data_IF_440646578991
#
_entry.id   IF_440646578991
#
_cell.length_a   1.000
_cell.length_b   1.000
_cell.length_c   1.000
_cell.angle_alpha   90.00
_cell.angle_beta   90.00
_cell.angle_gamma   90.00
#
_symmetry.space_group_name_H-M   'P 1'
#
loop_
_entity.id
_entity.type
_entity.pdbx_description
1 polymer ?
#
# COMPACT_ATOMS: atom_id res chain seq x y z
N UNK A 1 38.17 74.63 20.99
CA UNK A 1 36.83 75.26 19.92
C UNK A 1 37.34 75.94 19.08
N UNK A 2 37.90 75.36 17.94
CA UNK A 2 37.12 74.39 16.75
C UNK A 2 37.05 75.15 15.42
N UNK A 3 37.22 74.91 14.17
CA UNK A 3 37.93 75.16 12.83
C UNK A 3 39.24 75.58 12.36
N UNK A 4 40.06 74.17 12.00
CA UNK A 4 39.67 73.56 10.49
C UNK A 4 39.75 74.75 9.47
N UNK A 5 41.19 74.42 8.98
CA UNK A 5 41.61 74.80 7.48
C UNK A 5 41.06 73.72 6.40
N UNK A 6 40.46 74.42 5.24
CA UNK A 6 40.36 73.86 3.89
C UNK A 6 41.55 73.51 3.00
N UNK A 7 41.91 72.57 2.77
CA UNK A 7 43.07 72.60 2.02
C UNK A 7 42.70 71.69 0.57
N UNK A 8 43.12 72.15 -0.51
CA UNK A 8 42.56 71.30 -1.92
C UNK A 8 43.39 70.75 -2.39
N UNK A 9 43.05 68.96 -2.68
CA UNK A 9 44.03 68.31 -3.30
C UNK A 9 43.20 68.00 -4.60
N UNK A 10 43.79 68.05 -6.01
CA UNK A 10 44.13 67.52 -6.92
C UNK A 10 42.51 66.42 -7.85
N UNK A 11 42.57 67.24 -9.13
CA UNK A 11 42.02 66.30 -10.37
C UNK A 11 43.13 65.26 -10.63
N UNK A 12 42.11 64.35 -10.58
CA UNK A 12 42.49 62.84 -11.39
C UNK A 12 41.21 62.61 -12.49
N UNK A 13 41.81 61.95 -13.77
CA UNK A 13 41.20 61.27 -14.74
C UNK A 13 40.40 60.28 -14.87
N UNK A 14 39.01 60.16 -15.25
CA UNK A 14 38.14 59.11 -15.23
C UNK A 14 38.40 58.90 -16.49
N UNK A 15 38.77 57.60 -17.06
CA UNK A 15 38.42 56.81 -18.17
C UNK A 15 37.12 56.01 -17.74
N UNK A 16 36.40 56.36 -18.85
CA UNK A 16 34.71 56.07 -18.33
C UNK A 16 34.91 54.76 -18.99
N UNK A 17 34.49 53.47 -18.21
CA UNK A 17 33.94 52.10 -18.37
C UNK A 17 33.28 51.91 -18.76
N UNK A 18 32.87 51.09 -19.70
CA UNK A 18 31.90 50.48 -20.87
C UNK A 18 30.77 49.85 -19.80
N UNK A 19 29.46 49.83 -20.02
CA UNK A 19 29.18 48.85 -18.81
C UNK A 19 29.00 47.13 -19.46
N UNK A 20 29.60 46.28 -18.30
CA UNK A 20 29.67 45.08 -18.77
C UNK A 20 27.57 44.81 -19.12
N UNK A 21 27.44 44.03 -19.94
CA UNK A 21 26.98 43.47 -20.88
C UNK A 21 26.49 41.98 -19.80
N UNK A 22 25.43 42.20 -18.52
CA UNK A 22 25.09 40.96 -17.98
C UNK A 22 24.86 40.04 -18.67
N UNK A 23 25.37 38.31 -18.91
CA UNK A 23 25.26 37.39 -19.08
C UNK A 23 24.07 36.90 -18.34
N UNK A 24 22.71 37.11 -19.07
CA UNK A 24 21.79 36.13 -18.57
C UNK A 24 21.53 35.13 -19.09
N UNK A 25 21.78 34.13 -18.24
CA UNK A 25 22.51 32.66 -17.80
C UNK A 25 21.11 32.06 -18.83
N UNK A 26 20.61 31.45 -19.76
CA UNK A 26 19.62 30.90 -20.18
C UNK A 26 18.60 30.43 -19.08
N UNK A 27 17.10 30.30 -18.49
CA UNK A 27 17.15 29.81 -17.35
C UNK A 27 16.24 28.04 -17.98
N UNK A 28 17.38 27.73 -17.55
CA UNK A 28 16.82 25.91 -17.41
C UNK A 28 15.46 25.32 -17.68
N UNK A 29 15.18 24.75 -18.64
CA UNK A 29 13.34 24.71 -18.88
C UNK A 29 12.90 24.08 -17.01
N UNK A 30 12.26 24.77 -16.16
CA UNK A 30 11.07 23.82 -15.80
C UNK A 30 10.25 23.01 -15.76
N UNK A 31 11.48 21.68 -15.68
CA UNK A 31 10.24 20.71 -15.91
C UNK A 31 8.85 20.69 -15.42
N UNK A 32 7.81 20.76 -16.68
CA UNK A 32 6.69 20.49 -16.67
C UNK A 32 6.46 19.98 -15.33
N UNK A 33 5.47 20.60 -13.76
CA UNK A 33 5.33 19.35 -12.99
C UNK A 33 3.51 18.98 -13.35
N UNK A 34 4.19 17.64 -13.96
CA UNK A 34 3.28 17.00 -14.74
C UNK A 34 3.05 16.25 -13.12
N UNK A 35 2.27 16.87 -12.29
CA UNK A 35 2.09 16.42 -10.55
C UNK A 35 0.67 15.87 -10.81
N UNK A 36 0.20 15.31 -11.90
CA UNK A 36 -1.86 14.42 -11.79
C UNK A 36 -0.91 13.74 -10.61
N UNK A 37 -2.41 13.72 -9.87
CA UNK A 37 -2.11 12.24 -8.49
C UNK A 37 -3.13 10.86 -10.12
N UNK A 38 -2.11 10.03 -9.59
CA UNK A 38 -2.43 9.13 -11.11
C UNK A 38 -3.68 8.20 -9.90
N UNK A 39 -4.83 8.76 -10.43
CA UNK A 39 -6.22 8.59 -10.13
C UNK A 39 -6.47 6.92 -10.52
N UNK A 40 -5.96 6.41 -11.53
CA UNK A 40 -5.98 5.38 -11.86
C UNK A 40 -5.16 3.96 -11.05
N UNK A 41 -4.36 4.57 -10.62
CA UNK A 41 -3.92 3.74 -8.93
C UNK A 41 -4.83 3.48 -7.78
N UNK A 42 -5.57 4.36 -7.62
CA UNK A 42 -6.46 4.77 -6.63
C UNK A 42 -7.59 3.99 -7.01
N UNK A 43 -8.20 3.48 -8.35
CA UNK A 43 -9.14 2.82 -9.05
C UNK A 43 -8.51 1.03 -8.62
N UNK A 44 -7.49 1.14 -9.27
CA UNK A 44 -6.64 -0.23 -9.35
C UNK A 44 -6.69 -0.60 -7.32
N UNK A 45 -6.00 0.09 -6.56
CA UNK A 45 -5.92 -0.07 -5.38
C UNK A 45 -7.68 -0.58 -4.71
N UNK A 46 -8.51 0.09 -5.43
CA UNK A 46 -10.12 -0.53 -4.75
C UNK A 46 -10.18 -1.82 -5.35
N UNK A 47 -10.18 -2.36 -6.43
CA UNK A 47 -10.38 -3.21 -7.11
C UNK A 47 -10.02 -4.63 -6.33
N UNK A 48 -8.43 -4.15 -6.07
CA UNK A 48 -7.97 -5.24 -5.67
C UNK A 48 -8.21 -5.38 -3.85
N UNK A 49 -8.58 -4.12 -2.79
CA UNK A 49 -9.65 -4.39 -2.09
C UNK A 49 -10.80 -5.43 -2.18
N UNK A 50 -11.14 -4.99 -3.05
CA UNK A 50 -12.71 -5.77 -3.03
C UNK A 50 -12.01 -7.66 -3.52
N UNK A 51 -11.58 -7.72 -4.24
CA UNK A 51 -10.92 -8.58 -5.10
C UNK A 51 -10.60 -9.39 -3.20
N UNK A 52 -10.07 -8.97 -2.46
CA UNK A 52 -9.51 -9.96 -0.98
C UNK A 52 -11.39 -10.03 -0.35
N UNK A 53 -11.78 -9.21 -0.43
CA UNK A 53 -13.13 -9.06 0.31
C UNK A 53 -14.04 -9.67 -0.17
N UNK A 54 -14.10 -9.74 -1.77
CA UNK A 54 -14.36 -11.54 -2.31
C UNK A 54 -13.51 -12.57 -1.89
N UNK A 55 -13.08 -12.64 -1.66
CA UNK A 55 -12.10 -13.83 -1.25
C UNK A 55 -12.55 -14.69 0.39
N UNK A 56 -12.90 -13.18 1.10
CA UNK A 56 -13.01 -13.40 2.23
C UNK A 56 -14.58 -13.80 2.79
N UNK A 57 -15.20 -13.79 1.81
CA UNK A 57 -16.91 -13.46 1.78
C UNK A 57 -17.09 -15.43 1.19
N UNK A 58 -16.72 -15.28 0.10
CA UNK A 58 -17.59 -16.70 -0.56
C UNK A 58 -16.10 -17.47 -1.71
N UNK A 59 -14.98 -16.89 -1.20
CA UNK A 59 -13.64 -17.97 -1.98
C UNK A 59 -12.91 -18.46 -0.87
N UNK A 60 -12.97 -18.44 0.18
CA UNK A 60 -12.32 -19.40 1.45
C UNK A 60 -13.35 -19.97 2.81
N UNK A 61 -12.78 -21.25 3.47
CA UNK A 61 -13.12 -21.51 4.78
C UNK A 61 -12.93 -21.04 5.53
N UNK A 62 -13.00 -21.69 6.86
CA UNK A 62 -12.17 -21.20 8.31
C UNK A 62 -13.87 -20.04 8.76
N UNK A 63 -13.72 -19.46 9.54
CA UNK A 63 -14.68 -18.55 10.21
C UNK A 63 -15.83 -18.07 9.39
N UNK A 64 -15.35 -17.83 7.98
CA UNK A 64 -16.69 -17.42 7.49
C UNK A 64 -17.88 -18.45 7.30
N UNK A 65 -17.63 -19.57 7.34
CA UNK A 65 -18.32 -20.74 7.10
C UNK A 65 -19.49 -21.27 8.65
N UNK A 66 -18.47 -20.26 9.70
CA UNK A 66 -19.47 -19.99 10.67
C UNK A 66 -20.62 -19.25 10.63
N UNK A 67 -20.11 -18.16 9.65
CA UNK A 67 -20.89 -17.19 9.73
C UNK A 67 -21.95 -17.04 9.11
N UNK A 68 -22.03 -17.91 7.59
CA UNK A 68 -22.79 -18.45 6.77
C UNK A 68 -23.86 -19.90 7.36
N UNK A 69 -23.05 -20.33 8.44
CA UNK A 69 -23.83 -21.32 8.94
C UNK A 69 -23.71 -22.87 8.10
N UNK A 70 -22.89 -22.70 6.82
CA UNK A 70 -22.69 -23.71 6.09
C UNK A 70 -21.19 -23.23 5.03
N UNK A 71 -20.76 -23.92 4.49
CA UNK A 71 -19.72 -23.52 3.46
C UNK A 71 -20.30 -22.88 2.57
N UNK A 72 -18.96 -21.78 2.01
CA UNK A 72 -19.15 -20.96 1.16
C UNK A 72 -19.23 -21.33 -0.20
N UNK A 73 -18.63 -22.55 -0.61
CA UNK A 73 -19.22 -23.41 -1.88
C UNK A 73 -20.66 -23.97 -1.95
N UNK A 74 -21.15 -24.31 -1.17
CA UNK A 74 -22.79 -24.31 -1.16
C UNK A 74 -23.35 -22.99 -0.94
N UNK A 75 -22.86 -21.73 -0.46
CA UNK A 75 -23.65 -20.73 -0.71
C UNK A 75 -23.41 -20.05 -2.33
N UNK A 76 -22.22 -20.31 -2.58
CA UNK A 76 -21.37 -19.81 -4.02
C UNK A 76 -21.21 -20.96 -4.86
N UNK A 77 -22.42 -22.09 -5.46
CA UNK A 77 -21.98 -23.32 -6.17
C UNK A 77 -21.05 -22.65 -7.43
N UNK A 78 -21.15 -21.33 -8.14
CA UNK A 78 -20.18 -21.36 -9.09
C UNK A 78 -19.35 -19.96 -9.10
N UNK A 79 -19.59 -19.75 -8.19
CA UNK A 79 -18.58 -18.34 -7.96
C UNK A 79 -17.46 -18.33 -6.52
N UNK A 80 -18.00 -19.07 -6.43
CA UNK A 80 -16.64 -19.29 -4.94
C UNK A 80 -15.19 -20.08 -5.54
N UNK A 81 -15.23 -20.35 -6.46
CA UNK A 81 -13.70 -20.92 -7.33
C UNK A 81 -13.27 -19.72 -7.87
N UNK A 82 -13.85 -18.50 -8.32
CA UNK A 82 -13.42 -17.40 -9.02
C UNK A 82 -13.16 -16.67 -7.69
N UNK A 83 -13.81 -16.47 -6.45
CA UNK A 83 -13.43 -15.44 -5.62
C UNK A 83 -12.55 -16.21 -4.80
N UNK A 84 -12.11 -17.37 -4.89
CA UNK A 84 -10.73 -18.12 -4.32
C UNK A 84 -9.66 -17.55 -4.72
N UNK A 85 -9.80 -16.95 -5.84
CA UNK A 85 -8.22 -16.23 -6.74
C UNK A 85 -8.62 -14.95 -5.74
N UNK A 86 -9.48 -14.24 -5.19
CA UNK A 86 -9.64 -12.84 -4.76
C UNK A 86 -8.33 -12.75 -3.76
N UNK A 87 -7.50 -13.74 -3.13
CA UNK A 87 -6.59 -13.61 -2.43
C UNK A 87 -5.26 -13.12 -2.50
N UNK A 88 -5.22 -13.12 -4.22
CA UNK A 88 -4.09 -12.26 -5.41
C UNK A 88 -4.42 -10.93 -5.43
N UNK A 89 -5.45 -10.13 -4.70
CA UNK A 89 -5.85 -9.00 -4.31
C UNK A 89 -4.02 -8.18 -4.06
N UNK A 90 -3.46 -8.98 -2.50
CA UNK A 90 -2.89 -8.96 -1.89
C UNK A 90 -1.03 -8.13 -2.64
N UNK A 91 -0.85 -9.51 -4.26
CA UNK A 91 0.33 -9.31 -4.37
C UNK A 91 -0.50 -7.86 -5.33
N UNK A 92 -1.44 -7.54 -5.96
CA UNK A 92 -1.50 -6.73 -6.44
C UNK A 92 -1.18 -5.28 -5.51
N UNK A 93 -1.91 -5.34 -4.42
CA UNK A 93 -1.14 -4.10 -3.41
C UNK A 93 0.21 -4.01 -3.22
N UNK A 94 0.79 -4.82 -3.21
CA UNK A 94 2.31 -4.94 -3.14
C UNK A 94 3.26 -4.30 -4.61
N UNK A 95 2.65 -4.43 -5.59
CA UNK A 95 3.47 -3.89 -6.72
C UNK A 95 2.85 -2.64 -6.71
N UNK A 96 1.22 -1.77 -5.95
CA UNK A 96 1.21 -0.24 -6.28
C UNK A 96 1.76 0.42 -4.99
N UNK A 97 2.16 -0.50 -4.08
CA UNK A 97 2.69 0.17 -2.99
C UNK A 97 4.28 -0.17 -2.82
N UNK A 98 4.80 -0.86 -3.48
CA UNK A 98 6.26 -0.30 -4.28
C UNK A 98 6.62 0.49 -5.17
N UNK A 99 5.43 1.15 -6.45
CA UNK A 99 5.59 2.21 -6.92
C UNK A 99 5.50 3.11 -6.49
N UNK A 100 4.34 3.33 -5.76
CA UNK A 100 3.96 4.75 -4.74
C UNK A 100 4.92 4.97 -3.54
N UNK A 101 5.46 3.80 -3.33
CA UNK A 101 6.25 4.00 -1.85
C UNK A 101 7.98 4.79 -2.58
N UNK A 102 8.52 4.39 -4.09
CA UNK A 102 9.40 5.20 -4.81
C UNK A 102 9.32 6.32 -4.98
N UNK A 103 8.16 6.71 -5.98
CA UNK A 103 7.37 7.65 -6.00
C UNK A 103 7.53 8.54 -5.12
N UNK A 104 6.81 8.78 -4.00
CA UNK A 104 6.89 9.72 -3.04
C UNK A 104 7.48 9.81 -1.63
N UNK A 105 8.50 8.50 -1.78
CA UNK A 105 10.01 8.84 -1.78
C UNK A 105 11.12 9.46 -2.08
N UNK A 106 10.91 10.06 -3.28
CA UNK A 106 12.01 9.90 -4.41
C UNK A 106 12.42 12.11 -3.95
N UNK A 107 13.32 11.95 -3.68
CA UNK A 107 13.62 13.72 -2.89
C UNK A 107 12.78 13.88 -1.76
N UNK A 108 12.78 12.84 -1.37
CA UNK A 108 11.85 13.66 0.30
C UNK A 108 12.93 13.29 1.46
N UNK A 109 12.55 14.89 2.06
CA UNK A 109 13.10 14.31 3.04
C UNK A 109 12.38 13.40 4.31
N UNK A 110 13.34 12.10 5.22
CA UNK A 110 12.89 11.16 5.83
C UNK A 110 11.75 11.43 6.42
N UNK A 111 11.86 12.33 7.38
CA UNK A 111 10.86 12.84 8.66
C UNK A 111 9.58 13.44 7.72
N UNK A 112 9.43 13.59 6.67
CA UNK A 112 8.39 13.93 5.45
C UNK A 112 7.52 12.57 4.86
N UNK A 113 8.39 11.89 4.71
CA UNK A 113 8.24 10.81 4.42
C UNK A 113 7.39 9.51 5.07
N UNK A 114 8.25 9.62 6.44
CA UNK A 114 7.44 8.66 7.39
C UNK A 114 6.09 9.51 8.13
N UNK A 115 6.39 10.73 8.32
CA UNK A 115 4.72 12.15 8.58
C UNK A 115 4.36 11.48 7.43
N UNK A 116 4.40 11.16 6.32
CA UNK A 116 3.08 10.94 5.57
C UNK A 116 2.78 9.78 5.69
N UNK A 117 3.82 8.57 5.48
CA UNK A 117 2.95 7.17 5.79
C UNK A 117 2.47 6.73 7.10
N UNK A 118 3.02 7.27 8.29
CA UNK A 118 2.21 7.65 9.49
C UNK A 118 0.83 7.91 9.42
N UNK A 119 0.66 9.17 9.61
CA UNK A 119 -0.55 9.69 9.21
C UNK A 119 -2.23 9.53 8.36
N UNK A 120 -1.10 8.76 6.75
CA UNK A 120 -1.80 7.67 6.25
C UNK A 120 -2.59 6.35 7.15
N UNK A 121 -1.64 5.81 7.12
CA UNK A 121 -2.09 4.25 8.27
C UNK A 121 -2.70 4.73 9.78
N UNK A 122 -2.49 5.25 10.56
CA UNK A 122 -2.50 5.09 11.82
C UNK A 122 -4.07 5.17 12.21
N UNK A 123 -4.06 6.24 11.43
CA UNK A 123 -5.73 7.13 11.91
C UNK A 123 -6.90 5.63 11.95
N UNK A 124 -7.16 5.41 10.58
CA UNK A 124 -7.94 4.24 9.60
C UNK A 124 -7.77 2.86 10.82
N UNK A 125 -6.55 2.46 10.94
CA UNK A 125 -6.00 1.42 12.00
C UNK A 125 -6.40 1.10 13.51
N UNK A 126 -6.44 2.35 14.34
CA UNK A 126 -6.73 2.84 15.58
C UNK A 126 -7.89 2.36 15.17
N UNK A 127 -9.02 3.40 14.58
CA UNK A 127 -10.42 3.35 14.47
C UNK A 127 -10.70 2.01 14.38
N UNK A 128 -10.01 1.45 13.15
CA UNK A 128 -10.69 -0.17 13.06
C UNK A 128 -9.94 -1.01 14.28
N UNK A 129 -9.48 -0.95 14.62
CA UNK A 129 -9.27 -1.87 16.43
C UNK A 129 -10.30 -1.43 17.33
N UNK A 130 -10.04 -0.37 17.57
CA UNK A 130 -11.11 0.15 18.29
C UNK A 130 -12.60 -0.46 18.03
N UNK A 131 -13.15 -0.41 16.77
CA UNK A 131 -14.31 -0.79 16.40
C UNK A 131 -14.86 -2.42 16.20
N UNK A 132 -13.76 -2.59 16.06
CA UNK A 132 -13.71 -4.21 15.99
C UNK A 132 -13.81 -4.98 17.39
N UNK A 133 -12.83 -4.06 18.38
CA UNK A 133 -12.78 -4.63 19.57
C UNK A 133 -14.32 -4.39 20.37
N UNK A 134 -14.51 -3.45 19.91
CA UNK A 134 -16.23 -2.74 20.88
C UNK A 134 -17.34 -3.96 20.19
N UNK A 135 -17.20 -4.22 18.52
CA UNK A 135 -18.17 -5.14 18.13
C UNK A 135 -17.92 -6.64 18.61
N UNK A 136 -17.17 -6.68 19.13
CA UNK A 136 -16.87 -8.23 20.05
C UNK A 136 -17.06 -8.36 21.76
N UNK A 137 -16.86 -7.34 21.83
CA UNK A 137 -17.83 -6.64 23.35
C UNK A 137 -18.99 -7.05 23.22
N UNK A 138 -20.00 -7.20 22.29
CA UNK A 138 -21.12 -7.18 22.23
C UNK A 138 -21.61 -8.43 22.50
N UNK A 139 -22.41 -8.83 23.42
CA UNK A 139 -23.09 -9.98 24.25
C UNK A 139 -23.76 -10.90 22.67
N UNK A 140 -24.16 -10.32 21.42
CA UNK A 140 -25.24 -10.49 20.39
C UNK A 140 -23.68 -11.00 19.49
N UNK A 141 -22.24 -11.14 19.64
CA UNK A 141 -21.68 -10.96 18.59
C UNK A 141 -20.90 -12.74 19.21
N UNK A 142 -20.72 -13.69 18.67
CA UNK A 142 -20.50 -14.99 18.99
C UNK A 142 -19.22 -15.12 18.65
N UNK A 143 -18.45 -13.95 19.33
CA UNK A 143 -16.75 -13.64 19.10
C UNK A 143 -16.25 -13.81 20.57
N UNK A 144 -15.07 -14.35 21.08
CA UNK A 144 -14.69 -14.57 22.60
C UNK A 144 -14.26 -12.57 22.49
N UNK A 145 -14.48 -11.79 23.68
CA UNK A 145 -14.25 -10.81 24.26
C UNK A 145 -12.54 -10.64 24.18
N UNK A 146 -11.86 -9.14 23.63
CA UNK A 146 -10.61 -9.57 23.32
C UNK A 146 -9.84 -8.76 24.69
N UNK A 147 -8.59 -9.44 25.31
CA UNK A 147 -8.08 -8.68 26.35
C UNK A 147 -7.61 -7.00 25.77
N UNK A 148 -8.19 -6.29 26.88
CA UNK A 148 -7.06 -5.29 27.11
C UNK A 148 -6.03 -5.18 26.75
N UNK A 149 -5.05 -6.22 26.98
CA UNK A 149 -3.81 -6.02 26.93
C UNK A 149 -3.39 -6.11 25.60
N UNK A 150 -4.09 -7.39 24.79
CA UNK A 150 -4.22 -7.73 23.51
C UNK A 150 -4.52 -6.34 22.35
N UNK A 151 -5.64 -5.61 22.90
CA UNK A 151 -5.81 -4.46 22.08
C UNK A 151 -4.63 -3.20 22.37
N UNK A 152 -4.32 -2.88 23.56
CA UNK A 152 -3.28 -2.13 23.53
C UNK A 152 -2.22 -2.16 22.95
N UNK A 153 -1.24 -3.39 22.59
CA UNK A 153 -0.01 -4.26 21.68
C UNK A 153 -0.66 -4.24 20.16
N UNK A 154 -2.14 -3.87 19.67
CA UNK A 154 -2.41 -4.21 18.51
C UNK A 154 -2.64 -2.67 17.89
N UNK A 155 -2.35 -1.30 19.15
CA UNK A 155 -2.65 -0.36 18.93
C UNK A 155 -1.38 0.48 18.11
N UNK A 156 -0.22 -0.67 18.71
CA UNK A 156 1.28 -0.17 18.36
C UNK A 156 1.30 -0.90 17.09
N UNK A 157 1.01 -1.61 16.04
CA UNK A 157 1.25 -2.61 15.09
C UNK A 157 2.37 -3.88 15.38
N UNK A 158 2.48 -3.51 16.47
CA UNK A 158 3.89 -4.78 16.99
C UNK A 158 3.22 -5.92 18.04
N UNK A 159 1.74 -6.34 17.35
CA UNK A 159 1.09 -7.69 17.90
C UNK A 159 1.78 -8.75 17.08
N UNK A 160 2.20 -8.91 15.78
CA UNK A 160 2.87 -9.62 14.72
C UNK A 160 4.07 -9.95 15.24
N UNK A 161 4.84 -9.54 15.96
CA UNK A 161 6.39 -9.69 16.45
C UNK A 161 6.65 -10.19 18.24
N UNK A 162 5.82 -9.34 18.77
CA UNK A 162 5.08 -10.24 20.02
C UNK A 162 4.90 -11.18 20.08
N UNK A 163 4.41 -11.64 19.40
CA UNK A 163 2.99 -12.98 19.44
C UNK A 163 2.17 -12.66 19.81
N UNK A 164 1.23 -11.73 19.68
CA UNK A 164 -0.20 -11.37 20.07
C UNK A 164 -0.83 -11.17 19.55
N UNK A 165 -2.23 -12.12 19.77
CA UNK A 165 -3.54 -12.15 18.97
C UNK A 165 -4.18 -11.28 18.39
N UNK A 166 -4.25 -11.31 17.24
CA UNK A 166 -4.45 -10.22 15.86
C UNK A 166 -6.01 -9.50 16.27
N UNK A 167 -6.21 -8.32 16.53
CA UNK A 167 -7.25 -7.86 16.56
C UNK A 167 -8.01 -8.02 15.17
N UNK A 168 -7.21 -7.42 14.17
CA UNK A 168 -7.47 -7.15 12.43
C UNK A 168 -6.73 -8.61 12.10
N UNK A 169 -7.86 -9.26 11.53
CA UNK A 169 -7.05 -10.49 10.62
C UNK A 169 -6.24 -10.08 9.38
N UNK A 170 -6.70 -8.78 8.90
CA UNK A 170 -5.44 -8.29 7.52
C UNK A 170 -4.07 -7.26 7.90
N UNK A 171 -4.24 -7.18 9.63
CA UNK A 171 -2.36 -6.78 9.91
C UNK A 171 -1.48 -7.46 9.13
N UNK A 172 -1.54 -8.40 9.07
CA UNK A 172 -0.29 -9.06 8.35
C UNK A 172 0.59 -8.62 7.28
N UNK A 173 -0.70 -7.93 6.53
CA UNK A 173 -0.37 -7.35 5.26
C UNK A 173 0.19 -5.85 5.94
N UNK A 174 -0.87 -5.28 6.41
CA UNK A 174 0.56 -3.77 6.87
C UNK A 174 1.75 -4.21 7.83
N UNK A 175 1.70 -5.35 8.51
CA UNK A 175 3.16 -5.19 8.64
C UNK A 175 4.31 -5.85 7.92
N UNK A 176 4.12 -5.92 6.99
CA UNK A 176 4.85 -6.92 5.59
C UNK A 176 5.09 -4.98 4.87
N UNK A 177 3.89 -4.22 5.15
CA UNK A 177 4.26 -2.71 4.37
C UNK A 177 5.11 -2.29 5.29
N UNK A 178 4.93 -2.06 6.23
CA UNK A 178 5.51 -1.11 7.29
C UNK A 178 7.22 -1.57 7.43
N UNK A 179 7.50 -3.10 7.16
CA UNK A 179 8.72 -3.81 7.05
C UNK A 179 9.55 -2.86 5.83
N UNK A 180 8.74 -2.70 4.57
CA UNK A 180 9.22 -2.85 3.43
C UNK A 180 9.38 -1.10 3.38
N UNK A 181 8.03 -0.40 4.24
CA UNK A 181 8.77 1.17 4.44
C UNK A 181 10.05 1.52 5.11
N UNK A 182 10.27 0.65 6.22
CA UNK A 182 11.67 0.94 6.76
C UNK A 182 12.70 0.28 6.17
N UNK A 183 12.75 -0.42 4.87
CA UNK A 183 14.17 -1.68 4.19
C UNK A 183 14.02 0.00 3.53
N UNK A 184 13.26 0.61 2.81
CA UNK A 184 13.38 1.68 1.81
C UNK A 184 13.44 2.91 2.13
N UNK A 185 12.99 3.22 3.46
CA UNK A 185 13.22 4.62 4.37
C UNK A 185 14.77 4.36 4.37
N UNK A 186 15.84 3.29 5.00
CA UNK A 186 17.02 3.22 5.43
C UNK A 186 17.52 2.96 4.06
N UNK A 187 17.67 2.28 2.91
CA UNK A 187 18.29 2.11 1.53
C UNK A 187 18.30 2.94 1.08
N UNK A 188 17.06 4.02 0.54
CA UNK A 188 16.78 4.99 -0.18
C UNK A 188 16.66 6.18 0.38
N UNK A 189 15.91 6.70 1.09
CA UNK A 189 15.01 7.88 1.65
C UNK A 189 16.28 8.57 2.43
N UNK A 190 16.91 8.16 3.44
CA UNK A 190 17.68 8.32 4.18
C UNK A 190 19.18 8.66 3.37
N UNK A 191 20.05 7.86 2.10
CA UNK A 191 20.94 8.52 1.94
C UNK A 191 20.31 9.28 0.91
N UNK A 192 19.60 9.51 0.49
CA UNK A 192 18.82 10.19 -0.84
C UNK A 192 18.80 9.44 -1.99
N UNK A 193 17.69 9.29 -2.95
CA UNK A 193 16.89 8.50 -3.93
C UNK A 193 18.06 9.13 -5.05
N UNK A 194 18.50 7.75 -5.77
CA UNK A 194 19.65 7.83 -7.07
C UNK A 194 18.83 6.79 -7.59
N UNK A 195 18.96 7.42 -8.92
CA UNK A 195 18.37 5.68 -10.08
C UNK A 195 19.61 4.86 -9.54
N UNK A 196 20.59 5.11 -9.57
CA UNK A 196 22.09 3.73 -9.17
C UNK A 196 21.46 3.12 -7.55
N UNK A 197 21.41 3.69 -6.90
CA UNK A 197 20.94 3.61 -5.38
C UNK A 197 19.51 2.44 -5.51
N UNK A 198 18.58 3.00 -6.44
CA UNK A 198 17.73 2.19 -6.67
C UNK A 198 17.42 0.79 -7.45
N UNK A 199 18.34 1.04 -8.20
CA UNK A 199 18.43 0.49 -9.16
C UNK A 199 19.44 -0.95 -8.05
N UNK A 200 20.09 -0.60 -7.30
CA UNK A 200 21.43 -2.03 -6.33
C UNK A 200 20.69 -1.74 -5.65
N UNK A 201 19.63 -1.29 -5.07
CA UNK A 201 18.46 -1.69 -4.10
C UNK A 201 17.73 -2.81 -4.23
N UNK A 202 16.89 -2.93 -5.59
CA UNK A 202 16.30 -3.80 -6.34
C UNK A 202 17.24 -4.96 -6.62
N UNK A 203 18.18 -5.10 -7.14
CA UNK A 203 19.33 -6.03 -7.21
C UNK A 203 19.77 -6.83 -5.63
N UNK A 204 20.39 -5.89 -4.98
CA UNK A 204 20.48 -6.41 -3.73
C UNK A 204 19.54 -6.98 -2.82
N UNK A 205 18.28 -6.53 -2.60
CA UNK A 205 17.10 -7.44 -2.52
C UNK A 205 15.99 -8.38 -2.58
N UNK A 206 16.74 -8.65 -3.87
CA UNK A 206 16.24 -9.09 -5.15
C UNK A 206 17.14 -10.80 -4.72
N UNK A 207 18.03 -10.58 -4.52
CA UNK A 207 18.97 -11.47 -4.71
C UNK A 207 19.17 -12.01 -2.98
N UNK A 208 18.63 -11.11 -2.08
CA UNK A 208 19.20 -11.35 -0.60
C UNK A 208 17.52 -12.20 -0.17
N UNK A 209 16.32 -11.75 -0.86
CA UNK A 209 15.50 -12.52 -0.29
C UNK A 209 15.79 -14.05 -1.31
N UNK A 210 16.20 -14.37 -2.70
CA UNK A 210 16.82 -15.36 -3.03
C UNK A 210 17.46 -16.27 -2.24
N UNK A 211 18.48 -15.82 -1.83
CA UNK A 211 19.30 -16.46 -0.84
C UNK A 211 18.54 -16.96 0.45
N UNK A 212 17.95 -16.10 0.90
CA UNK A 212 17.29 -16.68 2.31
C UNK A 212 16.17 -18.07 2.20
N UNK A 213 15.46 -17.36 0.78
CA UNK A 213 14.64 -18.47 0.65
C UNK A 213 15.08 -20.05 0.61
N UNK A 214 17.00 -19.96 0.24
CA UNK A 214 17.35 -20.97 0.57
C UNK A 214 18.43 -21.75 1.63
N UNK A 215 18.46 -20.11 2.56
CA UNK A 215 19.13 -20.85 4.06
C UNK A 215 17.92 -20.55 4.91
N UNK A 216 16.75 -20.88 4.82
CA UNK A 216 15.76 -20.95 6.27
C UNK A 216 16.07 -19.97 7.19
N UNK A 217 16.77 -19.00 7.39
CA UNK A 217 17.20 -18.13 8.32
C UNK A 217 15.88 -17.05 8.55
N UNK A 218 15.71 -17.60 10.14
CA UNK A 218 14.10 -16.91 10.48
C UNK A 218 14.59 -15.11 10.42
N UNK A 219 15.24 -14.86 10.83
CA UNK A 219 15.44 -13.22 11.25
C UNK A 219 15.40 -12.67 9.42
N UNK A 220 16.51 -13.19 8.59
CA UNK A 220 15.90 -12.91 7.20
C UNK A 220 14.99 -12.54 6.48
N UNK A 221 13.99 -14.46 7.20
CA UNK A 221 12.66 -14.38 6.33
C UNK A 221 11.93 -12.83 7.07
N UNK A 222 11.80 -12.21 8.20
CA UNK A 222 11.58 -11.18 8.69
C UNK A 222 11.85 -10.17 8.52
N UNK A 223 13.22 -9.94 8.02
CA UNK A 223 13.40 -8.93 7.77
C UNK A 223 13.09 -8.65 5.75
N UNK A 224 13.40 -9.32 4.83
CA UNK A 224 13.61 -9.40 3.80
C UNK A 224 12.47 -9.88 2.91
N UNK A 225 11.54 -10.62 4.15
CA UNK A 225 10.35 -11.02 3.08
C UNK A 225 10.38 -11.72 1.82
N UNK A 226 10.75 -12.47 1.58
CA UNK A 226 11.28 -13.37 0.47
C UNK A 226 9.98 -13.78 -0.48
N UNK A 227 8.56 -14.29 0.24
CA UNK A 227 8.09 -14.34 -0.66
C UNK A 227 7.07 -13.12 -1.12
N UNK A 228 7.28 -11.71 -0.81
CA UNK A 228 6.52 -10.47 -0.66
C UNK A 228 7.46 -9.55 -1.35
N UNK A 229 9.05 -9.78 -1.23
CA UNK A 229 10.07 -8.91 -2.21
C UNK A 229 9.46 -8.64 -3.75
N UNK A 230 9.45 -9.75 -4.37
CA UNK A 230 9.15 -9.64 -5.47
C UNK A 230 7.81 -8.94 -6.06
N UNK A 231 7.17 -8.64 -5.85
CA UNK A 231 6.19 -7.39 -5.83
C UNK A 231 6.09 -6.24 -5.44
N UNK A 232 6.73 -6.13 -4.42
CA UNK A 232 7.37 -4.95 -4.04
C UNK A 232 8.38 -3.76 -4.96
N UNK A 233 9.24 -4.80 -5.22
CA UNK A 233 10.73 -4.14 -6.40
C UNK A 233 9.85 -4.43 -7.45
N UNK A 234 9.38 -5.14 -8.14
CA UNK A 234 8.56 -5.09 -9.61
C UNK A 234 7.88 -3.63 -9.34
N UNK A 235 6.89 -3.42 -8.61
CA UNK A 235 6.17 -1.76 -8.26
C UNK A 235 7.46 -0.42 -8.52
N UNK A 236 8.90 -1.03 -7.53
CA UNK A 236 9.56 -0.16 -7.66
C UNK A 236 10.34 -0.08 -9.14
N UNK A 237 10.32 -0.90 -9.93
CA UNK A 237 10.93 -1.23 -11.12
C UNK A 237 9.71 -0.42 -12.18
N UNK A 238 8.36 -0.57 -12.10
CA UNK A 238 7.69 0.07 -12.73
C UNK A 238 7.60 1.47 -12.59
N UNK A 239 7.80 2.46 -11.44
CA UNK A 239 8.03 3.83 -11.22
C UNK A 239 9.55 4.00 -11.99
N UNK A 240 10.50 3.32 -12.21
CA UNK A 240 11.54 3.47 -13.07
C UNK A 240 11.26 3.58 -14.32
N UNK A 241 10.69 2.72 -14.65
CA UNK A 241 9.72 2.79 -15.87
C UNK A 241 8.55 4.13 -16.44
N UNK A 242 8.05 4.73 -15.47
CA UNK A 242 7.08 5.70 -15.51
C UNK A 242 7.83 6.91 -15.42
N UNK A 243 8.95 7.08 -15.26
CA UNK A 243 10.53 8.24 -15.31
C UNK A 243 11.52 8.13 -16.55
N UNK A 244 11.84 6.70 -17.11
CA UNK A 244 12.19 6.63 -18.37
C UNK A 244 11.77 5.05 -18.77
N UNK A 245 11.07 5.46 -19.96
CA UNK A 245 9.97 4.49 -20.23
C UNK A 245 10.95 3.51 -21.46
N UNK A 246 12.12 3.83 -21.92
CA UNK A 246 13.13 3.09 -22.22
C UNK A 246 14.06 2.51 -21.34
N UNK A 247 14.74 2.31 -20.36
CA UNK A 247 15.08 2.08 -19.37
C UNK A 247 15.36 0.24 -19.17
N UNK A 248 16.13 -0.18 -20.16
CA UNK A 248 16.44 -1.57 -19.84
C UNK A 248 16.47 -2.56 -18.37
N UNK A 249 17.14 -1.65 -17.76
CA UNK A 249 17.19 -2.27 -16.14
C UNK A 249 15.85 -2.26 -15.52
N UNK A 250 15.26 -0.89 -15.44
CA UNK A 250 13.45 -0.77 -15.09
C UNK A 250 13.18 -2.22 -15.59
N UNK A 251 13.34 -2.03 -17.01
CA UNK A 251 11.99 -3.56 -17.37
C UNK A 251 13.14 -4.56 -17.07
N UNK A 252 14.12 -4.98 -17.32
CA UNK A 252 14.62 -5.90 -16.17
C UNK A 252 14.50 -6.32 -14.86
N UNK A 253 14.37 -5.29 -14.09
CA UNK A 253 13.88 -5.68 -12.47
C UNK A 253 12.55 -5.87 -12.93
N UNK A 254 11.31 -5.44 -13.78
CA UNK A 254 9.79 -5.59 -13.29
C UNK A 254 10.14 -7.18 -13.82
N UNK A 255 10.57 -7.28 -15.07
CA UNK A 255 10.78 -9.12 -15.32
C UNK A 255 11.10 -9.90 -14.63
N UNK A 256 12.62 -10.14 -13.93
CA UNK A 256 12.81 -10.70 -13.41
C UNK A 256 11.76 -11.30 -11.80
N UNK A 257 11.45 -10.32 -11.75
CA UNK A 257 10.01 -9.90 -9.98
C UNK A 257 8.84 -10.46 -10.77
N UNK A 258 8.80 -10.18 -11.60
CA UNK A 258 7.57 -10.92 -12.08
C UNK A 258 7.05 -12.48 -12.12
N UNK A 259 8.64 -13.17 -12.61
CA UNK A 259 8.73 -14.27 -13.19
C UNK A 259 9.30 -14.92 -11.54
N UNK A 260 10.07 -14.54 -10.50
CA UNK A 260 9.92 -15.09 -8.80
C UNK A 260 9.00 -14.93 -8.58
N UNK A 261 8.21 -13.47 -8.64
CA UNK A 261 6.67 -13.54 -7.79
C UNK A 261 5.70 -14.57 -8.72
N UNK A 262 5.52 -14.90 -9.58
CA UNK A 262 4.37 -15.72 -9.82
C UNK A 262 4.94 -17.30 -9.45
N UNK A 263 6.06 -17.53 -9.56
CA UNK A 263 6.38 -18.85 -8.93
C UNK A 263 6.34 -18.59 -7.45
N UNK A 264 6.30 -18.01 -6.51
CA UNK A 264 6.11 -18.07 -5.38
C UNK A 264 4.44 -18.15 -5.44
N UNK A 265 3.70 -17.24 -5.90
CA UNK A 265 2.58 -17.27 -6.03
C UNK A 265 1.63 -18.50 -6.14
N UNK A 266 2.56 -19.34 -7.27
CA UNK A 266 1.63 -20.64 -7.88
C UNK A 266 2.15 -21.45 -6.66
N UNK A 267 3.23 -21.50 -6.17
CA UNK A 267 4.04 -22.41 -5.31
C UNK A 267 2.79 -22.16 -3.96
N UNK A 268 2.69 -21.38 -3.43
CA UNK A 268 1.85 -21.23 -2.64
C UNK A 268 0.04 -21.41 -1.88
N UNK A 269 -0.25 -21.18 -3.61
CA UNK A 269 -1.45 -20.95 -3.45
C UNK A 269 -1.80 -22.06 -4.58
N UNK A 270 -1.59 -22.97 -5.64
CA UNK A 270 -1.62 -23.92 -6.03
C UNK A 270 -2.20 -25.21 -5.23
N UNK A 271 -3.42 -25.57 -5.48
CA UNK A 271 -3.65 -26.65 -5.20
C UNK A 271 -4.90 -27.66 -5.88
N UNK A 272 -4.82 -27.55 -7.02
CA UNK A 272 -5.55 -28.09 -8.27
C UNK A 272 -6.05 -29.48 -7.87
N UNK A 273 -4.79 -30.13 -7.38
CA UNK A 273 -4.72 -31.52 -7.23
C UNK A 273 -4.95 -32.18 -5.86
N UNK A 274 -5.14 -31.29 -4.76
CA UNK A 274 -5.26 -31.30 -3.93
C UNK A 274 -6.98 -31.83 -2.94
N UNK A 275 -7.57 -33.47 -3.37
CA UNK A 275 -9.13 -33.43 -2.85
C UNK A 275 -9.45 -32.83 -1.67
N UNK A 276 -8.82 -32.59 -0.96
CA UNK A 276 -9.36 -31.55 0.33
C UNK A 276 -9.10 -30.46 0.41
N UNK A 277 -8.80 -29.42 -0.38
CA UNK A 277 -8.60 -27.56 -0.78
C UNK A 277 -10.31 -27.64 -0.49
N UNK A 278 -9.89 -26.45 -0.38
CA UNK A 278 -11.31 -25.64 0.02
C UNK A 278 -11.54 -24.79 -1.41
N UNK A 279 -10.62 -24.76 -1.88
CA UNK A 279 -11.25 -24.58 -3.37
C UNK A 279 -9.87 -24.58 -4.76
N UNK A 280 -9.99 -25.06 -5.24
CA UNK A 280 -9.18 -25.51 -6.30
C UNK A 280 -8.54 -23.95 -7.17
N UNK A 281 -7.16 -23.59 -7.44
CA UNK A 281 -6.59 -23.16 -8.29
C UNK A 281 -5.72 -23.47 -9.09
N UNK A 282 -5.87 -23.11 -9.77
CA UNK A 282 -4.90 -23.05 -11.51
C UNK A 282 -3.74 -22.15 -11.18
N UNK A 283 -2.74 -23.22 -11.98
CA UNK A 283 -1.22 -22.25 -11.86
C UNK A 283 -1.50 -21.15 -13.30
N UNK A 284 -2.08 -21.52 -14.00
CA UNK A 284 -2.29 -20.59 -14.71
C UNK A 284 -3.24 -19.31 -14.67
N UNK A 285 -4.58 -19.73 -13.71
CA UNK A 285 -5.07 -18.74 -13.18
C UNK A 285 -4.49 -17.90 -12.67
N UNK A 286 -3.61 -18.33 -11.60
CA UNK A 286 -2.53 -17.28 -10.82
C UNK A 286 -1.57 -16.77 -11.22
N UNK A 287 -0.91 -17.42 -12.60
CA UNK A 287 0.64 -16.37 -13.04
C UNK A 287 -0.95 -15.48 -13.90
N UNK A 288 -2.28 -15.78 -14.23
CA UNK A 288 -2.74 -14.82 -15.22
C UNK A 288 -3.13 -13.23 -14.13
N UNK A 289 -3.40 -13.98 -12.99
CA UNK A 289 -3.50 -12.42 -12.03
C UNK A 289 -2.54 -11.90 -11.23
N UNK A 290 -1.67 -12.57 -11.14
CA UNK A 290 -0.47 -12.01 -11.16
C UNK A 290 0.11 -11.02 -12.00
N UNK A 291 0.26 -11.55 -13.62
CA UNK A 291 0.76 -11.08 -14.81
C UNK A 291 -0.53 -9.22 -14.80
N UNK A 292 -1.93 -9.49 -14.68
CA UNK A 292 -2.42 -8.38 -14.52
C UNK A 292 -2.33 -7.57 -13.63
N UNK A 293 -1.96 -7.58 -12.52
CA UNK A 293 -1.39 -6.95 -11.25
C UNK A 293 -0.22 -5.75 -12.10
N UNK A 294 1.27 -6.69 -12.58
CA UNK A 294 1.91 -5.95 -13.38
C UNK A 294 1.53 -5.24 -14.34
N UNK A 295 1.51 -6.03 -15.36
CA UNK A 295 0.56 -4.79 -16.66
C UNK A 295 -1.03 -3.85 -16.50
N UNK A 296 -1.44 -4.06 -15.25
CA UNK A 296 -2.33 -2.82 -14.53
C UNK A 296 -1.22 -1.67 -14.09
N UNK A 297 -0.45 -2.17 -13.76
CA UNK A 297 0.79 -1.11 -12.83
C UNK A 297 1.53 -0.51 -14.15
N UNK A 298 2.12 -1.25 -15.24
CA UNK A 298 2.52 -0.53 -16.19
C UNK A 298 1.98 0.23 -17.03
N UNK A 299 0.39 0.04 -17.49
CA UNK A 299 -0.55 0.70 -18.00
C UNK A 299 -0.45 1.95 -17.54
N UNK A 300 -0.47 2.40 -16.39
CA UNK A 300 -0.44 3.36 -15.52
C UNK A 300 0.66 3.97 -15.54
N UNK A 301 1.87 3.26 -15.43
CA UNK A 301 3.03 3.65 -15.60
C UNK A 301 3.34 4.44 -17.01
N UNK A 302 2.90 3.39 -17.85
CA UNK A 302 2.95 3.97 -19.39
C UNK A 302 2.07 5.15 -19.65
N UNK A 303 1.09 5.85 -18.92
CA UNK A 303 0.31 6.94 -19.31
C UNK A 303 -0.80 6.31 -19.99
N UNK A 304 -1.25 4.61 -20.55
CA UNK A 304 -2.05 4.11 -21.42
C UNK A 304 -3.45 4.24 -20.57
N UNK A 305 -3.53 4.55 -19.26
CA UNK A 305 -4.94 4.75 -18.42
C UNK A 305 -5.00 5.86 -18.12
N UNK A 306 -4.43 7.21 -18.69
CA UNK A 306 -4.19 8.79 -18.37
C UNK A 306 -6.06 9.77 -18.74
N UNK A 307 -6.72 8.31 -19.29
CA UNK A 307 -8.04 8.65 -19.87
C UNK A 307 -8.97 9.11 -18.51
N UNK A 308 -8.37 7.63 -17.91
CA UNK A 308 -8.95 7.74 -16.60
C UNK A 308 -8.76 8.33 -15.18
N UNK A 309 -9.07 9.49 -15.61
CA UNK A 309 -8.71 10.59 -14.33
C UNK A 309 -9.74 11.13 -13.70
N UNK A 310 -10.65 10.16 -13.91
CA UNK A 310 -12.09 10.59 -13.02
C UNK A 310 -11.87 11.31 -11.95
N UNK A 311 -12.64 11.92 -11.24
CA UNK A 311 -12.45 12.62 -9.88
C UNK A 311 -13.46 11.46 -8.25
N UNK A 312 -14.24 10.57 -8.95
CA UNK A 312 -14.53 9.93 -7.95
C UNK A 312 -13.34 8.67 -7.63
N UNK A 313 -12.37 8.00 -8.45
CA UNK A 313 -11.37 7.96 -8.45
C UNK A 313 -10.57 7.69 -7.02
N UNK A 314 -10.63 9.34 -7.12
CA UNK A 314 -9.60 9.56 -5.92
C UNK A 314 -10.60 9.39 -4.68
N UNK A 315 -11.96 9.66 -4.39
CA UNK A 315 -12.70 8.70 -3.64
C UNK A 315 -12.51 7.09 -3.36
N UNK A 316 -12.58 6.61 -4.39
CA UNK A 316 -12.19 5.57 -4.83
C UNK A 316 -10.99 4.87 -3.84
N UNK A 317 -9.80 5.60 -4.09
CA UNK A 317 -8.59 5.23 -3.46
C UNK A 317 -8.38 5.98 -1.80
N UNK A 318 -9.74 6.91 -1.28
CA UNK A 318 -9.59 7.55 0.01
C UNK A 318 -10.41 6.19 0.55
N UNK A 319 -11.93 5.05 0.14
CA UNK A 319 -11.88 4.80 0.60
C UNK A 319 -11.62 2.96 0.40
N UNK A 320 -10.75 3.25 -0.01
CA UNK A 320 -9.79 1.60 -0.13
C UNK A 320 -9.07 1.00 1.48
N UNK A 321 -8.59 1.61 1.99
CA UNK A 321 -7.46 1.26 3.10
C UNK A 321 -8.60 1.45 4.47
N UNK A 322 -9.40 2.12 4.40
CA UNK A 322 -10.51 2.12 5.72
C UNK A 322 -11.25 0.20 5.34
N UNK A 323 -11.82 0.58 4.12
CA UNK A 323 -12.77 -1.08 3.82
C UNK A 323 -11.75 -1.77 3.85
N UNK A 324 -10.48 -1.97 4.17
CA UNK A 324 -9.51 -3.16 3.70
C UNK A 324 -9.51 -3.14 4.82
N UNK A 325 -9.70 -2.06 5.90
CA UNK A 325 -9.36 -2.95 7.47
C UNK A 325 -10.39 -3.60 8.14
N UNK A 326 -11.80 -2.82 7.85
CA UNK A 326 -12.85 -3.61 8.44
C UNK A 326 -13.60 -4.54 7.62
N UNK A 327 -13.26 -5.07 6.38
CA UNK A 327 -14.25 -5.81 5.58
C UNK A 327 -13.91 -7.43 6.13
N UNK A 328 -12.94 -7.39 6.99
CA UNK A 328 -12.79 -8.96 7.20
C UNK A 328 -13.79 -9.43 8.59
N UNK A 329 -12.99 -9.20 9.87
CA UNK A 329 -14.03 -9.47 10.57
C UNK A 329 -15.27 -8.96 11.29
N UNK A 330 -15.63 -7.71 10.79
CA UNK A 330 -16.89 -7.17 10.61
C UNK A 330 -17.92 -7.52 9.48
N UNK A 331 -17.12 -7.89 8.35
CA UNK A 331 -18.47 -8.36 7.52
C UNK A 331 -18.36 -9.73 8.12
N UNK A 332 -17.96 -10.67 8.97
CA UNK A 332 -18.18 -11.76 8.98
C UNK A 332 -19.65 -11.51 10.12
N UNK A 333 -19.56 -10.56 10.90
CA UNK A 333 -20.41 -10.10 11.71
C UNK A 333 -21.64 -10.36 11.33
N UNK A 334 -21.45 -9.33 10.19
CA UNK A 334 -22.52 -8.91 8.90
C UNK A 334 -23.36 -9.65 8.36
N UNK A 335 -22.70 -10.68 7.90
CA UNK A 335 -22.77 -11.72 7.36
C UNK A 335 -23.34 -12.59 8.27
N UNK A 336 -22.71 -12.82 9.21
CA UNK A 336 -24.60 -13.69 10.12
C UNK A 336 -25.40 -13.12 10.87
N UNK A 337 -25.47 -11.89 10.50
CA UNK A 337 -26.33 -11.08 11.42
C UNK A 337 -27.58 -11.60 10.40
N UNK A 338 -27.26 -10.59 8.83
CA UNK A 338 -28.18 -10.85 7.71
C UNK A 338 -28.73 -11.99 7.33
N UNK A 339 -27.66 -13.19 7.00
CA UNK A 339 -28.08 -14.43 7.10
C UNK A 339 -28.42 -15.59 7.83
N UNK A 340 -28.09 -15.34 9.21
CA UNK A 340 -28.74 -16.08 9.92
C UNK A 340 -29.64 -15.90 10.94
N UNK A 341 -29.39 -14.24 11.04
CA UNK A 341 -30.36 -13.82 12.05
C UNK A 341 -31.83 -13.32 11.27
N UNK A 342 -31.59 -12.80 10.27
CA UNK A 342 -32.67 -12.35 9.46
C UNK A 342 -33.03 -12.77 8.03
N UNK A 343 -32.36 -13.95 7.96
CA UNK A 343 -32.94 -14.95 6.38
C UNK A 343 -32.76 -14.63 5.55
N UNK A 344 -31.95 -13.39 5.51
CA UNK A 344 -31.50 -12.97 3.96
C UNK A 344 -30.72 -13.95 3.17
N UNK A 345 -31.48 -14.66 1.68
CA UNK A 345 -30.68 -14.85 0.66
C UNK A 345 -29.49 -14.55 0.67
N UNK A 346 -28.52 -15.59 0.29
CA UNK A 346 -26.85 -15.59 -0.01
C UNK A 346 -26.38 -14.66 -0.76
N UNK A 347 -26.91 -14.20 -2.03
CA UNK A 347 -26.60 -13.47 -2.83
C UNK A 347 -26.31 -11.71 -2.71
N UNK A 348 -27.92 -11.37 -1.69
CA UNK A 348 -28.73 -10.52 -1.61
C UNK A 348 -27.39 -10.15 0.00
N UNK A 349 -27.10 -11.26 1.27
CA UNK A 349 -26.58 -10.93 2.02
C UNK A 349 -25.31 -10.53 1.46
N UNK A 350 -24.09 -10.91 0.31
CA UNK A 350 -23.10 -10.69 -0.03
C UNK A 350 -23.08 -9.44 -0.28
N UNK A 351 -23.57 -9.14 -1.27
CA UNK A 351 -23.91 -7.53 -1.91
C UNK A 351 -23.90 -6.55 -0.63
N UNK A 352 -25.32 -6.68 0.29
CA UNK A 352 -25.49 -5.91 1.71
C UNK A 352 -24.27 -5.57 2.25
N UNK A 353 -23.30 -7.12 2.52
CA UNK A 353 -22.20 -6.88 3.61
C UNK A 353 -21.39 -5.96 2.86
N UNK A 354 -20.82 -6.11 1.11
CA UNK A 354 -19.94 -5.54 0.56
C UNK A 354 -20.39 -3.98 0.76
N UNK A 355 -21.65 -3.45 0.78
CA UNK A 355 -22.41 -1.98 0.58
C UNK A 355 -22.23 -1.32 1.98
N UNK A 356 -22.32 -2.39 3.26
CA UNK A 356 -22.34 -1.57 4.59
C UNK A 356 -21.02 -1.34 5.21
N UNK A 357 -20.01 -2.76 4.46
CA UNK A 357 -18.53 -2.15 4.65
C UNK A 357 -17.50 -0.83 3.89
N UNK A 358 -18.75 -0.70 2.87
CA UNK A 358 -17.92 0.54 1.85
C UNK A 358 -18.51 1.57 2.12
N UNK A 359 -19.57 1.66 3.13
CA UNK A 359 -20.25 2.95 3.56
C UNK A 359 -19.75 2.56 5.09
N UNK A 360 -19.23 2.06 6.05
CA UNK A 360 -18.56 2.06 7.35
C UNK A 360 -17.26 2.74 6.68
N UNK A 361 -16.51 2.41 5.92
CA UNK A 361 -15.31 3.10 4.82
C UNK A 361 -15.35 4.38 4.56
N UNK A 362 -16.33 4.66 3.70
CA UNK A 362 -16.95 6.13 4.10
C UNK A 362 -17.04 7.10 5.15
N UNK A 363 -17.84 6.55 5.91
CA UNK A 363 -18.21 7.05 7.55
C UNK A 363 -16.56 7.13 8.28
N UNK A 364 -15.68 6.35 8.32
CA UNK A 364 -14.28 6.26 9.03
C UNK A 364 -13.15 6.95 8.17
N UNK A 365 -13.85 7.18 6.94
CA UNK A 365 -12.92 8.22 6.34
C UNK A 365 -13.26 9.71 5.94
N UNK A 366 -14.67 10.15 6.33
CA UNK A 366 -15.28 11.31 6.52
C UNK A 366 -15.04 11.59 7.76
N UNK A 367 -15.41 11.30 8.68
CA UNK A 367 -15.72 11.47 10.39
C UNK A 367 -14.29 11.21 11.01
N UNK A 368 -13.00 10.42 11.15
CA UNK A 368 -11.94 9.87 11.19
C UNK A 368 -10.47 10.62 10.24
N UNK A 369 -10.34 9.82 9.00
CA UNK A 369 -9.29 10.28 8.28
C UNK A 369 -8.99 11.70 8.02
N UNK A 370 -10.54 12.47 7.35
CA UNK A 370 -10.21 13.91 7.21
C UNK A 370 -9.74 15.04 8.52
N UNK A 371 -10.09 14.46 8.95
CA UNK A 371 -9.60 15.54 10.51
C UNK A 371 -8.21 15.03 11.18
N UNK A 372 -8.35 13.99 11.43
CA UNK A 372 -6.94 13.16 12.15
C UNK A 372 -5.49 13.38 11.42
N UNK A 373 -5.51 12.97 9.81
CA UNK A 373 -4.59 12.56 9.18
C UNK A 373 -3.80 13.92 9.04
N UNK A 374 -4.67 15.44 8.87
CA UNK A 374 -4.02 16.31 8.48
C UNK A 374 -3.27 16.99 10.20
N UNK A 375 -4.12 16.68 11.13
CA UNK A 375 -3.22 16.90 12.51
C UNK A 375 -2.02 16.48 12.56
N UNK A 376 -2.10 14.68 12.60
CA UNK A 376 -1.23 14.37 12.73
C UNK A 376 0.16 14.28 11.57
N UNK A 377 -0.19 14.51 10.82
CA UNK A 377 0.82 14.77 9.77
C UNK A 377 1.44 16.40 10.17
N UNK A 378 0.89 17.01 10.51
CA UNK A 378 1.42 18.37 11.17
C UNK A 378 2.67 18.01 12.16
N UNK A 379 1.64 17.10 12.87
CA UNK A 379 2.54 17.19 14.64
C UNK A 379 3.84 16.22 14.39
N UNK A 380 4.02 15.36 13.53
CA UNK A 380 5.26 14.63 13.12
C UNK A 380 6.18 15.16 11.59
N UNK A 381 6.02 16.25 11.57
CA UNK A 381 6.02 16.73 10.55
C UNK A 381 7.11 17.81 11.43
N UNK A 382 6.86 18.43 12.52
CA UNK A 382 7.44 19.06 13.27
C UNK A 382 9.13 18.98 13.27
N UNK A 383 10.03 19.66 13.76
CA UNK A 383 11.24 19.40 14.42
C UNK A 383 10.90 19.01 15.73
N UNK A 384 11.61 18.25 16.22
CA UNK A 384 11.33 17.93 17.62
C UNK A 384 12.72 19.09 18.32
N UNK A 385 12.21 20.36 18.88
CA UNK A 385 12.67 21.77 19.54
C UNK A 385 14.00 21.28 20.40
#
# INVERSE_FOLDING_TARGET
MTETVVSTAKQQSAVAARPEERRVTPAQPKAKRSGGRLRALDGLRLVAALMVALYHYGGRGGEITAAWGTSPKTQFPVLHSWFSYGCLGVQVFFVISGFVICMSGWGRPLRSFFASRASRLLPAYWAAVLLVTFAFALPTVAYKALSPSDVLVNLTMLQMPLGVDRVLGVCWTLWAEVRFYALFALCIVLPGASRRRVILFCAGWTLAAAITQSSKDALLNVILMPEYAPFFIGGVGLYLVHRNRKDAYAWGIVAVNFLIGQHYAVRDLWNASDPNAFAHRTSLGITLIVAFGFVAVAAIALGWLDWANWRWLTVAGALTYPFYLVHEHLGWVVVRTLHRSLHIPSYATFLLTIASMLLLAWLLNRYIENWLTPKLRAALSKPLA
#
